data_IF_449429867666
#
_entry.id   IF_449429867666
#
_cell.length_a   1.000
_cell.length_b   1.000
_cell.length_c   1.000
_cell.angle_alpha   90.00
_cell.angle_beta   90.00
_cell.angle_gamma   90.00
#
_symmetry.space_group_name_H-M   'P 1'
#
loop_
_entity.id
_entity.type
_entity.pdbx_description
1 polymer ?
#
# COMPACT_ATOMS: atom_id res chain seq x y z
N UNK A 1 20.01 56.52 22.40
CA UNK A 1 19.68 55.85 22.13
C UNK A 1 19.33 54.77 21.78
N UNK A 2 19.20 54.28 21.70
CA UNK A 2 19.26 53.41 21.38
C UNK A 2 18.70 52.78 20.91
N UNK A 3 18.60 51.72 20.98
CA UNK A 3 18.13 51.34 20.19
C UNK A 3 17.69 49.83 19.89
N UNK A 4 17.54 49.78 19.89
CA UNK A 4 17.56 48.40 19.74
C UNK A 4 17.06 47.85 19.30
N UNK A 5 16.91 46.91 19.06
CA UNK A 5 16.54 45.91 18.73
C UNK A 5 16.39 45.06 18.68
N UNK A 6 15.95 44.35 18.05
CA UNK A 6 15.19 44.14 17.78
C UNK A 6 14.97 43.07 17.28
N UNK A 7 15.12 42.01 16.83
CA UNK A 7 14.67 41.69 16.44
C UNK A 7 14.35 40.40 15.89
N UNK A 8 14.40 39.84 15.74
CA UNK A 8 13.94 38.96 15.73
C UNK A 8 13.75 38.02 15.01
N UNK A 9 13.44 37.45 15.35
CA UNK A 9 12.88 36.94 14.37
C UNK A 9 12.88 35.54 14.30
N UNK A 10 12.28 34.80 14.24
CA UNK A 10 12.51 33.80 13.74
C UNK A 10 12.01 33.21 13.78
N UNK A 11 12.20 32.80 13.37
CA UNK A 11 11.29 31.86 12.83
C UNK A 11 11.45 30.83 12.69
N UNK A 12 10.95 30.51 12.19
CA UNK A 12 10.85 29.67 11.65
C UNK A 12 10.72 28.26 11.61
N UNK A 13 10.68 28.08 11.12
CA UNK A 13 10.31 26.87 10.98
C UNK A 13 10.10 26.25 10.62
N UNK A 14 9.44 25.56 10.43
CA UNK A 14 9.83 24.78 10.09
C UNK A 14 9.22 23.73 9.98
N UNK A 15 9.51 23.30 9.62
CA UNK A 15 8.51 22.42 9.49
C UNK A 15 8.27 21.43 9.06
N UNK A 16 8.42 21.21 9.02
CA UNK A 16 8.33 20.01 8.79
C UNK A 16 8.06 19.41 7.95
N UNK A 17 8.05 19.16 7.66
CA UNK A 17 7.61 18.04 7.56
C UNK A 17 7.68 17.27 7.02
N UNK A 18 7.72 17.22 7.32
CA UNK A 18 7.65 16.32 6.54
C UNK A 18 7.24 15.92 6.43
N UNK A 19 7.44 15.09 6.48
CA UNK A 19 7.00 14.55 6.23
C UNK A 19 6.94 13.69 5.93
N UNK A 20 6.80 13.91 6.02
CA UNK A 20 6.77 13.39 5.61
C UNK A 20 6.18 12.60 5.19
N UNK A 21 6.15 12.76 5.03
CA UNK A 21 5.98 12.39 4.06
C UNK A 21 5.50 12.01 3.41
N UNK A 22 5.61 11.59 4.23
CA UNK A 22 5.19 11.50 3.53
C UNK A 22 4.53 10.08 3.40
N UNK A 23 4.92 10.74 3.50
CA UNK A 23 4.35 10.05 3.48
C UNK A 23 3.77 9.59 2.87
N UNK A 24 3.54 9.57 3.43
CA UNK A 24 3.20 8.87 2.99
C UNK A 24 1.86 8.55 2.57
N UNK A 25 2.10 8.61 2.90
CA UNK A 25 1.16 8.39 2.56
C UNK A 25 0.84 7.94 1.32
N UNK A 26 1.05 7.87 0.62
CA UNK A 26 1.10 7.37 -0.76
C UNK A 26 0.31 6.11 -0.97
N UNK A 27 0.01 5.72 0.33
CA UNK A 27 -0.73 4.13 0.07
C UNK A 27 -2.13 4.48 -0.67
N UNK A 28 -2.68 3.50 -1.36
CA UNK A 28 -4.11 4.34 -2.50
C UNK A 28 -4.50 2.60 -2.25
N UNK A 29 -5.56 2.30 -1.45
CA UNK A 29 -5.88 1.44 -1.58
C UNK A 29 -7.56 1.53 -2.30
N UNK A 30 -7.95 0.29 -3.01
CA UNK A 30 -9.13 0.36 -3.89
C UNK A 30 -10.14 0.74 -2.54
N UNK A 31 -11.62 1.59 -2.41
CA UNK A 31 -12.33 1.70 -1.63
C UNK A 31 -13.08 0.52 -1.82
N UNK A 32 -13.88 0.29 -0.14
CA UNK A 32 -14.61 -1.02 -0.37
C UNK A 32 -15.66 -0.94 -0.96
N UNK A 33 -16.11 -2.25 -1.29
CA UNK A 33 -17.23 -2.85 -2.29
C UNK A 33 -18.13 -3.99 -1.83
N UNK A 34 -19.18 -3.91 -2.25
CA UNK A 34 -19.90 -5.08 -0.96
C UNK A 34 -19.93 -5.97 -2.30
N UNK A 35 -19.33 -5.90 -3.45
CA UNK A 35 -19.88 -6.73 -4.59
C UNK A 35 -18.04 -7.79 -4.25
N UNK A 36 -17.17 -7.54 -3.92
CA UNK A 36 -16.15 -8.14 -3.47
C UNK A 36 -16.19 -9.71 -2.52
N UNK A 37 -17.61 -9.81 -1.79
CA UNK A 37 -18.07 -10.08 -1.52
C UNK A 37 -18.54 -11.67 -1.96
N UNK A 38 -18.67 -11.72 -3.53
CA UNK A 38 -19.34 -12.49 -4.57
C UNK A 38 -18.28 -12.70 -5.19
N UNK A 39 -17.15 -11.76 -5.41
CA UNK A 39 -15.94 -12.10 -6.59
C UNK A 39 -14.82 -10.60 -6.48
N UNK A 40 -13.36 -10.70 -6.41
CA UNK A 40 -12.94 -9.42 -6.92
C UNK A 40 -12.68 -9.56 -8.23
N UNK A 41 -12.80 -8.62 -8.58
CA UNK A 41 -12.54 -7.55 -10.36
C UNK A 41 -11.06 -7.86 -9.80
N UNK A 42 -10.89 -8.16 -11.74
CA UNK A 42 -9.03 -8.23 -11.90
C UNK A 42 -8.97 -6.57 -11.56
N UNK A 43 -9.59 -6.14 -12.08
CA UNK A 43 -9.46 -4.31 -12.30
C UNK A 43 -9.22 -3.38 -10.93
N UNK A 44 -9.58 -4.08 -9.94
CA UNK A 44 -10.08 -3.85 -8.69
C UNK A 44 -8.61 -4.38 -7.61
N UNK A 45 -8.28 -5.64 -7.95
CA UNK A 45 -6.89 -6.27 -8.11
C UNK A 45 -6.09 -5.34 -8.20
N UNK A 46 -5.78 -5.24 -9.53
CA UNK A 46 -4.69 -4.55 -10.25
C UNK A 46 -4.23 -3.49 -9.18
N UNK A 47 -4.83 -2.78 -9.16
CA UNK A 47 -4.89 -1.56 -8.03
C UNK A 47 -3.87 -1.94 -6.80
N UNK A 48 -3.71 -2.75 -6.21
CA UNK A 48 -2.56 -3.45 -5.22
C UNK A 48 -0.85 -3.13 -6.24
N UNK A 49 -1.46 -3.36 -7.22
CA UNK A 49 0.18 -3.52 -8.14
C UNK A 49 0.85 -2.57 -8.03
N UNK A 50 2.40 -2.14 -7.57
CA UNK A 50 3.14 -1.52 -7.36
C UNK A 50 3.22 -0.74 -5.92
N UNK A 51 2.50 -1.49 -4.78
CA UNK A 51 2.51 -1.05 -3.70
C UNK A 51 3.81 -2.14 -3.19
N UNK A 52 4.26 -1.53 -2.25
CA UNK A 52 4.99 -2.26 -1.38
C UNK A 52 4.03 -3.18 -0.52
N UNK A 53 4.72 -4.55 -0.50
CA UNK A 53 3.97 -5.59 -0.21
C UNK A 53 3.38 -5.48 1.23
N UNK A 54 4.01 -4.85 2.45
CA UNK A 54 3.29 -4.83 3.57
C UNK A 54 2.20 -3.96 3.25
N UNK A 55 1.69 -3.09 2.50
CA UNK A 55 1.23 -2.01 2.18
C UNK A 55 -0.08 -2.77 1.46
N UNK A 56 0.12 -3.69 0.64
CA UNK A 56 -0.25 -4.38 -0.29
C UNK A 56 -1.49 -5.61 0.50
N UNK A 57 -0.74 -6.17 1.72
CA UNK A 57 -1.28 -7.09 2.23
C UNK A 57 -2.25 -5.96 3.19
N UNK A 58 -1.80 -4.73 4.26
CA UNK A 58 -2.78 -3.87 4.98
C UNK A 58 -4.16 -3.49 3.75
N UNK A 59 -3.70 -3.45 2.81
CA UNK A 59 -5.17 -2.78 1.57
C UNK A 59 -6.15 -4.04 1.79
N UNK A 60 -5.40 -5.05 1.36
CA UNK A 60 -6.29 -6.45 1.42
C UNK A 60 -6.94 -6.74 2.85
N UNK A 61 -6.67 -6.60 3.49
CA UNK A 61 -7.07 -6.97 5.04
C UNK A 61 -8.19 -6.11 5.31
N UNK A 62 -7.76 -4.50 5.09
CA UNK A 62 -8.93 -3.51 5.12
C UNK A 62 -10.10 -4.14 3.83
N UNK A 63 -9.97 -4.31 3.12
CA UNK A 63 -11.23 -4.64 2.25
C UNK A 63 -11.76 -6.09 2.13
N UNK A 64 -11.01 -6.79 3.60
CA UNK A 64 -11.44 -7.96 3.34
C UNK A 64 -11.50 -9.03 2.64
N UNK A 65 -10.41 -9.16 1.79
CA UNK A 65 -9.78 -9.58 0.44
C UNK A 65 -8.56 -10.42 1.24
N UNK A 66 -8.54 -12.05 1.32
CA UNK A 66 -7.54 -12.92 1.58
C UNK A 66 -6.31 -12.70 0.98
N UNK A 67 -5.55 -12.91 1.17
CA UNK A 67 -4.07 -12.38 0.77
C UNK A 67 -3.03 -13.37 0.77
N UNK A 68 -2.13 -13.75 -0.33
CA UNK A 68 -1.06 -14.76 -0.28
C UNK A 68 -0.11 -14.41 -1.08
N UNK A 69 1.19 -14.57 -0.87
CA UNK A 69 2.02 -14.32 -1.99
C UNK A 69 2.33 -15.51 -2.67
N UNK A 70 2.53 -15.55 -3.80
CA UNK A 70 2.50 -16.85 -4.85
C UNK A 70 3.84 -16.77 -5.55
N UNK A 71 4.76 -15.80 -5.69
CA UNK A 71 6.11 -15.81 -5.61
C UNK A 71 7.06 -14.72 -4.98
N UNK A 72 8.25 -14.52 -4.62
CA UNK A 72 8.47 -13.55 -4.28
C UNK A 72 10.26 -13.76 -4.76
N UNK A 73 10.81 -12.55 -5.58
CA UNK A 73 12.10 -12.58 -5.86
C UNK A 73 12.51 -13.92 -6.87
N UNK A 74 11.70 -14.35 -7.79
CA UNK A 74 11.91 -15.41 -8.36
C UNK A 74 11.40 -16.78 -7.41
N UNK A 75 11.42 -16.86 -6.43
CA UNK A 75 11.00 -17.91 -5.61
C UNK A 75 9.66 -18.15 -5.75
N UNK A 76 9.07 -19.43 -6.11
CA UNK A 76 7.93 -19.88 -6.21
C UNK A 76 7.26 -20.32 -5.04
N UNK A 77 6.63 -20.46 -4.17
CA UNK A 77 6.13 -20.67 -3.15
C UNK A 77 4.91 -21.84 -3.56
N UNK A 78 4.87 -23.20 -2.90
CA UNK A 78 3.96 -24.20 -3.04
C UNK A 78 2.44 -23.33 -2.37
N UNK A 79 1.76 -23.13 -3.56
CA UNK A 79 0.13 -23.36 -3.08
C UNK A 79 -0.72 -23.99 -3.35
N UNK A 80 -1.66 -24.05 -2.44
CA UNK A 80 -2.93 -24.48 -2.21
C UNK A 80 -3.73 -24.84 -3.86
N UNK A 81 -4.29 -25.97 -4.11
CA UNK A 81 -5.49 -25.69 -5.75
C UNK A 81 -6.67 -25.25 -5.65
N UNK A 82 -6.85 -24.86 -4.34
CA UNK A 82 -8.13 -24.56 -4.18
C UNK A 82 -8.39 -22.88 -4.73
N UNK A 83 -9.40 -22.60 -5.49
CA UNK A 83 -9.53 -21.22 -5.96
C UNK A 83 -10.57 -20.60 -5.15
N UNK A 84 -9.98 -19.15 -4.84
CA UNK A 84 -11.45 -18.51 -4.40
C UNK A 84 -11.40 -16.62 -4.85
N UNK A 85 -12.40 -16.55 -5.01
CA UNK A 85 -12.52 -15.61 -5.37
C UNK A 85 -12.78 -14.33 -4.76
N UNK A 86 -12.35 -14.71 -3.14
CA UNK A 86 -12.38 -13.23 -2.40
C UNK A 86 -10.55 -13.15 -2.24
N UNK A 87 -10.02 -13.82 -2.33
CA UNK A 87 -8.32 -14.14 -2.71
C UNK A 87 -7.77 -13.55 -3.51
N UNK A 88 -5.87 -12.61 -2.90
CA UNK A 88 -5.89 -12.36 -4.49
C UNK A 88 -4.01 -13.07 -4.11
N UNK A 89 -3.71 -13.78 -4.87
CA UNK A 89 -2.61 -14.25 -5.30
C UNK A 89 -1.53 -13.32 -5.72
N UNK A 90 -0.04 -12.63 -4.92
CA UNK A 90 0.54 -11.51 -5.08
C UNK A 90 2.51 -12.31 -5.94
N UNK A 91 3.00 -11.45 -6.61
CA UNK A 91 4.22 -11.60 -7.15
C UNK A 91 4.77 -10.84 -6.53
N UNK A 92 5.88 -10.93 -5.63
CA UNK A 92 6.73 -9.35 -4.89
C UNK A 92 8.08 -9.72 -5.47
N UNK A 93 8.72 -8.51 -6.03
CA UNK A 93 9.78 -8.42 -6.38
C UNK A 93 10.45 -7.35 -5.68
N UNK A 94 11.36 -7.21 -5.05
CA UNK A 94 12.48 -6.05 -4.24
C UNK A 94 11.28 -5.50 -3.52
N UNK A 95 10.44 -6.21 -2.48
CA UNK A 95 9.67 -5.69 -1.45
C UNK A 95 8.48 -5.42 -2.20
N UNK A 96 7.58 -5.62 -3.61
CA UNK A 96 7.10 -4.51 -4.06
C UNK A 96 6.18 -5.57 -4.93
N UNK A 97 4.52 -5.33 -5.04
CA UNK A 97 4.04 -6.13 -5.93
C UNK A 97 4.09 -5.79 -7.15
N UNK A 98 4.33 -6.79 -7.53
CA UNK A 98 4.54 -6.89 -9.08
C UNK A 98 3.56 -7.34 -10.59
N UNK A 99 2.91 -7.88 -9.69
CA UNK A 99 2.00 -8.79 -10.58
C UNK A 99 1.04 -9.16 -9.57
N UNK A 100 -0.42 -9.86 -9.60
CA UNK A 100 -1.47 -10.62 -8.96
C UNK A 100 -1.91 -10.59 -9.92
N UNK A 101 -2.83 -11.99 -8.95
CA UNK A 101 -4.21 -12.76 -9.78
C UNK A 101 -5.17 -12.98 -8.68
N UNK A 102 -6.40 -13.00 -9.12
CA UNK A 102 -7.63 -13.41 -8.36
C UNK A 102 -7.65 -14.83 -8.21
N UNK A 103 -7.73 -15.59 -7.01
CA UNK A 103 -7.56 -17.03 -7.04
C UNK A 103 -6.90 -18.02 -6.10
#
# INVERSE_FOLDING_TARGET
MKRFLVVALASCALVSCSSSEQNASAVVCPPVDAADATAITPERAEMLVGLLEADAEKCAADLGWAYRVGSRDGENFALTADYSQQRVTVTVTLGVVTAISVG
#
